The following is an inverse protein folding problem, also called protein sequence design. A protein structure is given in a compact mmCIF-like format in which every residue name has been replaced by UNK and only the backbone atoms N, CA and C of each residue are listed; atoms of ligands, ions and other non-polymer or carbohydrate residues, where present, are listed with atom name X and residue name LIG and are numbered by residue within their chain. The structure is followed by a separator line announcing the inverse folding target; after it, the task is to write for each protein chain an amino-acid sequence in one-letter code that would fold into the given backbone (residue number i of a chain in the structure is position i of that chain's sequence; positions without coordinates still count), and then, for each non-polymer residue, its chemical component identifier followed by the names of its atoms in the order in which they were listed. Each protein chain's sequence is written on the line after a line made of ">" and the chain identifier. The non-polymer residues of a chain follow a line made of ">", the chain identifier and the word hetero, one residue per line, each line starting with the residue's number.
data_IF_012185433517
#
_entry.id   IF_012185433517
#
_cell.length_a   1.000
_cell.length_b   1.000
_cell.length_c   1.000
_cell.angle_alpha   90.00
_cell.angle_beta   90.00
_cell.angle_gamma   90.00
#
_symmetry.space_group_name_H-M   'P 1'
#
loop_
_entity.id
_entity.type
_entity.pdbx_description
1 polymer ?
#
# COMPACT_ATOMS: atom_id res chain seq x y z
N UNK A 1 -4.13 -10.75 -15.83
CA UNK A 1 -3.66 -11.20 -15.03
C UNK A 1 -4.30 -12.75 -14.52
N UNK A 2 -3.93 -14.09 -15.25
CA UNK A 2 -4.94 -15.25 -14.79
C UNK A 2 -3.62 -15.93 -14.05
N UNK A 3 -4.71 -16.22 -12.77
CA UNK A 3 -3.81 -16.78 -11.82
C UNK A 3 -4.33 -18.62 -11.98
N UNK A 4 -2.47 -19.41 -12.23
CA UNK A 4 -3.08 -20.61 -12.57
C UNK A 4 -3.55 -21.34 -11.61
N UNK A 5 -4.60 -22.01 -11.93
CA UNK A 5 -5.58 -22.76 -10.77
C UNK A 5 -4.83 -23.94 -9.82
N UNK A 6 -4.08 -23.56 -8.74
CA UNK A 6 -3.65 -24.06 -7.67
C UNK A 6 -5.28 -23.74 -6.81
N UNK A 7 -6.03 -24.04 -6.97
CA UNK A 7 -7.10 -23.87 -5.71
C UNK A 7 -7.18 -25.23 -4.64
N UNK A 8 -6.33 -24.51 -3.53
CA UNK A 8 -6.30 -25.94 -2.48
C UNK A 8 -7.58 -26.03 -2.20
N UNK A 9 -7.67 -27.06 -0.97
CA UNK A 9 -9.09 -27.18 -0.17
C UNK A 9 -9.41 -26.46 0.40
N UNK A 10 -10.77 -25.63 0.55
CA UNK A 10 -10.76 -24.70 1.80
C UNK A 10 -10.77 -24.89 2.76
N UNK A 11 -9.70 -24.14 3.32
CA UNK A 11 -9.66 -23.74 5.02
C UNK A 11 -11.37 -23.58 5.78
N UNK A 12 -11.79 -24.33 6.22
CA UNK A 12 -12.96 -24.32 7.01
C UNK A 12 -12.85 -23.45 8.34
N UNK A 13 -13.42 -22.50 8.69
CA UNK A 13 -13.22 -21.80 9.58
C UNK A 13 -15.12 -22.11 10.36
N UNK A 14 -14.28 -22.43 11.62
CA UNK A 14 -15.82 -22.96 12.40
C UNK A 14 -15.87 -21.68 13.46
N UNK A 15 -17.53 -21.46 14.24
CA UNK A 15 -17.43 -20.64 14.82
C UNK A 15 -17.28 -20.92 16.51
N UNK A 16 -16.50 -19.77 17.18
CA UNK A 16 -15.63 -19.34 18.15
C UNK A 16 -16.37 -18.58 18.88
N UNK A 17 -17.19 -17.63 18.84
CA UNK A 17 -17.93 -16.92 19.62
C UNK A 17 -19.70 -16.58 18.87
N UNK A 18 -20.71 -17.41 19.97
CA UNK A 18 -21.74 -17.50 19.26
C UNK A 18 -22.68 -16.06 19.42
N UNK A 19 -22.27 -14.90 20.23
CA UNK A 19 -22.80 -13.84 20.44
C UNK A 19 -21.95 -12.83 19.57
N UNK A 20 -21.56 -13.00 18.08
CA UNK A 20 -21.30 -12.91 16.65
C UNK A 20 -21.95 -13.04 16.00
N UNK A 21 -23.14 -14.14 16.09
CA UNK A 21 -23.77 -14.04 15.03
C UNK A 21 -25.42 -13.35 15.02
N UNK A 22 -25.31 -13.04 13.51
CA UNK A 22 -26.33 -12.23 12.93
C UNK A 22 -27.98 -12.79 13.32
N UNK A 23 -28.18 -14.38 12.77
CA UNK A 23 -29.06 -15.29 13.30
C UNK A 23 -28.31 -16.03 14.71
N UNK A 24 -29.47 -15.93 15.68
CA UNK A 24 -28.80 -16.97 16.58
C UNK A 24 -29.50 -18.05 16.72
N UNK A 25 -30.15 -18.40 15.95
CA UNK A 25 -30.52 -19.60 15.65
C UNK A 25 -30.01 -21.18 13.96
N UNK A 26 -28.77 -19.94 13.93
CA UNK A 26 -27.87 -20.31 12.90
C UNK A 26 -26.16 -20.57 13.59
N UNK A 27 -25.87 -20.95 12.95
CA UNK A 27 -23.91 -21.41 13.49
C UNK A 27 -23.37 -20.17 12.51
N UNK A 28 -22.46 -19.60 12.50
CA UNK A 28 -21.46 -19.04 11.73
C UNK A 28 -20.23 -19.46 11.24
N UNK A 29 -20.23 -19.32 9.79
CA UNK A 29 -19.16 -19.95 9.04
C UNK A 29 -18.44 -19.47 8.11
N UNK A 30 -17.17 -19.73 8.11
CA UNK A 30 -15.86 -19.29 7.07
C UNK A 30 -15.34 -20.52 6.55
N UNK A 31 -15.04 -19.68 4.75
CA UNK A 31 -14.13 -20.58 4.56
C UNK A 31 -12.95 -19.39 4.02
N UNK A 32 -11.47 -20.10 3.97
CA UNK A 32 -10.88 -18.95 3.55
C UNK A 32 -10.32 -19.99 2.15
N UNK A 33 -10.44 -19.32 0.89
CA UNK A 33 -9.39 -19.88 -0.11
C UNK A 33 -8.19 -19.02 -0.78
N UNK A 34 -7.05 -19.88 -0.53
CA UNK A 34 -5.86 -19.90 -0.86
C UNK A 34 -5.68 -20.47 -2.75
N UNK A 35 -5.26 -19.21 -3.43
CA UNK A 35 -4.80 -19.08 -4.90
C UNK A 35 -3.37 -18.34 -5.02
N UNK A 36 -2.48 -19.53 -5.13
CA UNK A 36 -1.19 -19.50 -5.08
C UNK A 36 -0.75 -19.61 -7.24
N UNK A 37 0.11 -17.94 -6.97
CA UNK A 37 0.60 -18.28 -8.37
C UNK A 37 2.68 -17.92 -7.75
N UNK A 38 3.47 -19.18 -8.08
CA UNK A 38 4.83 -18.66 -7.72
C UNK A 38 4.65 -18.33 -6.26
N UNK A 39 5.15 -17.78 -6.14
CA UNK A 39 5.89 -16.74 -4.63
C UNK A 39 4.64 -15.71 -4.05
N UNK A 40 3.50 -15.71 -5.31
CA UNK A 40 2.34 -14.61 -4.87
C UNK A 40 1.19 -15.73 -4.89
N UNK A 41 0.59 -15.20 -3.39
CA UNK A 41 -0.76 -15.85 -3.44
C UNK A 41 -1.95 -14.51 -2.75
N UNK A 42 -3.48 -15.35 -3.12
CA UNK A 42 -4.45 -14.58 -2.98
C UNK A 42 -5.12 -15.22 -2.52
N UNK A 43 -5.60 -14.78 -1.11
CA UNK A 43 -6.11 -15.07 -0.13
C UNK A 43 -7.59 -14.59 -0.06
N UNK A 44 -8.66 -15.44 -0.29
CA UNK A 44 -9.80 -14.79 -0.18
C UNK A 44 -10.89 -15.64 1.00
N UNK A 45 -11.17 -14.27 1.84
CA UNK A 45 -12.11 -15.10 3.40
C UNK A 45 -13.54 -14.57 2.59
N UNK A 46 -14.24 -15.31 3.32
CA UNK A 46 -15.64 -15.30 3.16
C UNK A 46 -16.08 -15.84 4.19
N UNK A 47 -17.29 -15.21 4.71
CA UNK A 47 -17.81 -15.50 6.12
C UNK A 47 -19.16 -15.26 5.79
N UNK A 48 -20.38 -15.85 6.70
CA UNK A 48 -21.53 -16.12 6.77
C UNK A 48 -22.15 -15.71 7.90
N UNK A 49 -23.24 -15.62 8.15
CA UNK A 49 -23.98 -15.37 9.59
C UNK A 49 -23.19 -14.67 11.01
N UNK A 50 -22.23 -13.72 10.15
CA UNK A 50 -21.55 -12.96 11.15
C UNK A 50 -21.65 -11.65 11.55
N UNK A 51 -22.49 -10.93 12.77
CA UNK A 51 -23.15 -9.97 12.92
C UNK A 51 -22.80 -8.40 12.51
N UNK A 52 -23.44 -7.75 11.75
CA UNK A 52 -23.27 -6.68 11.54
C UNK A 52 -23.73 -5.52 12.50
N UNK A 53 -22.64 -4.39 12.51
CA UNK A 53 -22.58 -3.42 13.36
C UNK A 53 -22.91 -2.24 12.94
N UNK A 54 -24.10 -1.68 12.72
CA UNK A 54 -24.00 -0.54 11.80
C UNK A 54 -23.64 0.91 12.16
N UNK A 55 -23.51 0.87 13.66
CA UNK A 55 -22.39 1.92 14.01
C UNK A 55 -20.76 2.00 13.75
N UNK A 56 -20.74 0.66 13.87
CA UNK A 56 -19.37 0.71 13.29
C UNK A 56 -18.55 0.16 14.86
N UNK A 57 -19.43 -0.34 16.02
CA UNK A 57 -18.85 -0.18 16.95
C UNK A 57 -17.68 -1.88 17.02
N UNK A 58 -17.51 -2.36 16.39
CA UNK A 58 -16.82 -3.69 15.97
C UNK A 58 -16.19 -3.49 14.10
N UNK A 59 -14.98 -3.73 14.08
CA UNK A 59 -14.77 -4.24 12.78
C UNK A 59 -13.95 -5.45 12.83
N UNK A 60 -14.17 -6.67 11.89
CA UNK A 60 -13.50 -7.89 11.55
C UNK A 60 -12.09 -8.14 11.13
N UNK A 61 -11.12 -8.48 11.49
CA UNK A 61 -10.18 -8.49 10.87
C UNK A 61 -9.63 -10.42 10.71
N UNK A 62 -8.70 -10.23 9.68
CA UNK A 62 -8.26 -11.83 9.86
C UNK A 62 -7.16 -11.51 10.41
N UNK A 63 -7.05 -12.83 11.13
CA UNK A 63 -5.29 -13.04 11.41
C UNK A 63 -4.74 -14.18 11.50
N UNK A 64 -3.81 -14.05 11.10
CA UNK A 64 -2.79 -15.75 10.82
C UNK A 64 -1.94 -16.12 12.63
N UNK A 65 -2.02 -16.96 12.95
CA UNK A 65 -1.08 -17.37 14.47
C UNK A 65 -0.26 -18.52 13.81
N UNK A 66 0.79 -18.60 14.64
CA UNK A 66 1.79 -19.84 14.39
C UNK A 66 3.11 -19.64 15.56
N UNK A 67 3.89 -21.01 15.67
CA UNK A 67 4.95 -20.57 16.57
C UNK A 67 6.07 -21.35 15.51
N UNK A 68 6.92 -19.86 15.68
CA UNK A 68 8.56 -20.21 15.46
C UNK A 68 9.59 -20.27 16.06
N UNK A 69 10.57 -21.06 16.37
CA UNK A 69 11.30 -20.74 17.41
C UNK A 69 11.08 -20.26 18.49
N UNK A 70 9.76 -20.79 19.08
CA UNK A 70 9.16 -21.02 20.43
C UNK A 70 8.79 -19.82 20.49
N UNK A 71 8.44 -19.22 19.84
CA UNK A 71 7.99 -17.65 20.16
C UNK A 71 6.66 -17.64 18.77
N UNK A 72 5.81 -17.21 19.96
CA UNK A 72 4.14 -17.05 19.07
C UNK A 72 4.29 -16.06 18.40
N UNK A 73 3.83 -15.68 17.17
CA UNK A 73 4.25 -14.85 16.08
C UNK A 73 2.06 -14.79 15.60
N UNK A 74 1.98 -13.43 15.54
CA UNK A 74 0.58 -13.24 14.94
C UNK A 74 0.45 -12.21 14.09
N UNK A 75 0.29 -12.21 12.85
CA UNK A 75 0.14 -11.58 11.53
C UNK A 75 -1.34 -10.95 11.03
N UNK A 76 -1.26 -10.08 11.25
CA UNK A 76 -2.93 -9.06 10.65
C UNK A 76 -2.93 -9.01 9.45
N UNK A 77 -4.00 -9.72 8.35
CA UNK A 77 -3.83 -10.22 7.16
C UNK A 77 -4.69 -8.64 6.67
N UNK A 78 -5.73 -8.20 7.29
CA UNK A 78 -6.54 -7.28 6.45
C UNK A 78 -8.11 -7.36 7.60
N UNK A 79 -8.78 -6.36 7.42
CA UNK A 79 -10.31 -6.33 7.35
C UNK A 79 -11.51 -7.12 6.79
N UNK A 80 -12.18 -7.43 7.26
CA UNK A 80 -13.23 -8.27 6.61
C UNK A 80 -14.21 -7.28 6.15
N UNK A 81 -15.02 -6.70 4.93
CA UNK A 81 -16.42 -6.50 4.81
C UNK A 81 -17.10 -7.30 4.98
N UNK A 82 -18.37 -6.64 5.53
CA UNK A 82 -19.52 -7.45 5.92
C UNK A 82 -20.81 -6.40 5.38
N UNK A 83 -21.26 -7.36 4.88
CA UNK A 83 -23.29 -7.02 4.73
C UNK A 83 -23.70 -6.67 5.87
N UNK A 84 -25.02 -5.81 5.63
CA UNK A 84 -26.39 -5.93 6.04
C UNK A 84 -26.64 -7.14 6.55
N UNK A 85 -26.96 -7.90 6.42
CA UNK A 85 -27.31 -9.67 6.59
C UNK A 85 -26.51 -10.54 6.86
N UNK A 86 -25.40 -10.21 7.26
CA UNK A 86 -24.41 -10.55 7.90
C UNK A 86 -23.60 -12.04 6.82
N UNK A 87 -23.27 -11.65 5.49
CA UNK A 87 -22.41 -12.34 4.94
C UNK A 87 -21.34 -11.12 4.89
N UNK A 88 -19.98 -11.67 4.44
CA UNK A 88 -18.52 -10.79 3.86
C UNK A 88 -17.49 -11.51 3.19
N UNK A 89 -16.84 -10.46 2.77
CA UNK A 89 -15.45 -11.04 1.79
C UNK A 89 -14.23 -9.84 2.31
N UNK A 90 -13.20 -10.86 2.57
CA UNK A 90 -12.15 -10.09 1.99
C UNK A 90 -10.92 -10.59 1.05
N UNK A 91 -10.67 -9.74 0.27
CA UNK A 91 -9.43 -10.41 -0.55
C UNK A 91 -8.07 -10.07 -0.55
N UNK A 92 -7.02 -10.90 -0.17
CA UNK A 92 -5.57 -10.00 0.24
C UNK A 92 -5.04 -10.56 -0.45
N UNK A 93 -3.99 -9.46 -1.44
CA UNK A 93 -2.73 -10.51 -1.87
C UNK A 93 -1.68 -10.61 -1.00
N UNK A 94 -1.22 -11.54 -0.85
CA UNK A 94 -0.03 -11.90 -0.38
C UNK A 94 1.20 -12.58 -0.47
N UNK A 95 2.51 -12.47 -0.23
CA UNK A 95 3.84 -13.08 -0.04
C UNK A 95 4.02 -14.59 0.33
N UNK A 96 4.12 -15.81 -0.07
CA UNK A 96 3.81 -17.01 0.38
C UNK A 96 5.09 -17.52 0.97
N UNK A 97 6.28 -16.45 1.05
CA UNK A 97 7.43 -16.70 1.78
C UNK A 97 8.08 -15.89 3.04
N UNK A 98 7.35 -14.55 2.49
CA UNK A 98 7.44 -13.79 3.75
C UNK A 98 6.15 -12.73 3.81
N UNK A 99 4.99 -13.67 4.49
CA UNK A 99 3.58 -13.02 4.82
C UNK A 99 3.70 -11.20 5.50
N UNK A 100 4.35 -11.44 6.22
CA UNK A 100 4.47 -10.97 7.52
C UNK A 100 5.52 -9.69 7.36
N UNK A 101 6.54 -9.13 6.14
CA UNK A 101 7.87 -8.92 5.67
C UNK A 101 8.77 -8.91 6.90
N UNK A 102 8.84 -9.68 7.91
CA UNK A 102 9.57 -9.79 8.41
C UNK A 102 10.61 -11.38 8.36
N UNK A 103 9.81 -12.18 7.38
CA UNK A 103 10.16 -13.43 6.74
C UNK A 103 9.44 -14.50 7.33
N UNK A 104 8.47 -14.34 8.30
CA UNK A 104 7.59 -15.56 8.21
C UNK A 104 7.00 -15.70 6.83
N UNK A 105 7.12 -17.24 6.66
CA UNK A 105 6.43 -17.45 5.17
C UNK A 105 4.76 -17.90 5.99
N UNK A 106 4.10 -18.05 4.69
CA UNK A 106 2.28 -18.59 5.01
C UNK A 106 2.56 -20.28 6.03
N UNK A 107 3.40 -20.70 5.80
CA UNK A 107 3.76 -22.15 6.42
C UNK A 107 3.92 -22.03 7.54
N UNK A 108 4.54 -21.15 8.43
CA UNK A 108 5.08 -20.68 9.55
C UNK A 108 3.42 -20.45 10.57
N UNK A 109 2.29 -20.12 9.65
CA UNK A 109 1.24 -20.03 10.46
C UNK A 109 0.12 -21.67 10.55
N UNK A 110 -0.10 -21.97 11.60
CA UNK A 110 -0.76 -23.06 11.60
C UNK A 110 -2.43 -22.64 12.14
N UNK A 111 -3.28 -21.58 12.20
CA UNK A 111 -4.50 -21.17 12.70
C UNK A 111 -4.51 -19.57 12.07
N UNK A 112 -5.68 -19.99 11.41
CA UNK A 112 -6.46 -18.35 10.75
C UNK A 112 -7.85 -17.84 11.81
N UNK A 113 -7.56 -16.93 12.06
CA UNK A 113 -9.04 -16.16 13.34
C UNK A 113 -9.15 -14.90 12.73
N UNK A 114 -10.98 -15.43 12.28
CA UNK A 114 -11.73 -14.03 12.15
C UNK A 114 -12.22 -13.28 13.02
N UNK A 115 -11.12 -11.95 14.00
CA UNK A 115 -11.84 -11.54 15.30
C UNK A 115 -12.36 -10.24 14.97
N UNK A 116 -13.27 -10.31 16.19
CA UNK A 116 -13.97 -8.90 16.00
C UNK A 116 -13.26 -8.12 17.13
N UNK A 117 -12.33 -6.59 16.55
CA UNK A 117 -11.94 -5.45 17.09
C UNK A 117 -12.93 -4.58 17.44
N UNK A 118 -13.05 -3.95 18.65
CA UNK A 118 -13.69 -3.15 19.08
C UNK A 118 -12.89 -1.67 18.64
N UNK A 119 -14.20 -0.90 17.62
CA UNK A 119 -13.78 0.42 17.49
C UNK A 119 -14.04 1.83 18.15
N UNK A 120 -14.64 1.33 19.34
CA UNK A 120 -14.70 2.45 20.54
C UNK A 120 -13.80 2.33 21.70
N UNK A 121 -13.09 1.21 22.05
CA UNK A 121 -12.36 0.65 23.10
C UNK A 121 -11.40 -0.22 22.51
N UNK A 122 -10.35 0.68 22.55
CA UNK A 122 -9.33 -0.03 21.95
C UNK A 122 -8.29 -0.80 23.02
N UNK A 123 -8.42 -0.88 24.40
CA UNK A 123 -8.29 -1.40 25.57
C UNK A 123 -9.01 -3.28 25.65
N UNK A 124 -10.16 -2.75 24.99
CA UNK A 124 -11.04 -4.02 24.77
C UNK A 124 -10.23 -5.15 23.68
N UNK A 125 -9.97 -6.42 24.49
CA UNK A 125 -9.46 -7.71 23.78
C UNK A 125 -10.12 -8.23 22.40
N UNK A 126 -9.04 -8.22 21.86
CA UNK A 126 -9.94 -9.00 20.94
C UNK A 126 -11.02 -10.01 20.66
N UNK A 127 -12.16 -10.56 20.09
CA UNK A 127 -12.58 -11.61 20.32
C UNK A 127 -12.39 -12.48 19.12
N UNK A 128 -12.39 -13.58 19.32
CA UNK A 128 -12.40 -14.53 18.10
C UNK A 128 -13.79 -14.85 17.79
N UNK A 129 -13.93 -14.85 16.43
CA UNK A 129 -15.31 -14.91 16.09
C UNK A 129 -15.32 -16.35 15.46
N UNK A 130 -14.52 -16.54 14.57
CA UNK A 130 -14.32 -17.81 13.88
C UNK A 130 -12.50 -18.34 13.71
N UNK A 131 -12.45 -19.74 14.15
CA UNK A 131 -11.04 -19.85 13.74
C UNK A 131 -10.69 -21.36 13.07
N UNK A 132 -9.82 -21.68 12.32
CA UNK A 132 -9.94 -22.82 11.25
C UNK A 132 -8.17 -23.08 11.29
N UNK A 133 -7.86 -24.32 11.14
CA UNK A 133 -6.37 -24.93 11.35
C UNK A 133 -5.68 -25.02 9.96
N UNK A 134 -4.78 -24.19 9.56
CA UNK A 134 -4.09 -23.82 8.38
C UNK A 134 -3.18 -24.90 8.65
N UNK A 135 -3.98 -26.28 8.01
CA UNK A 135 -3.02 -27.23 7.99
C UNK A 135 -2.38 -27.09 6.22
N UNK A 136 -1.37 -26.42 6.30
CA UNK A 136 -0.62 -26.18 4.85
C UNK A 136 1.14 -26.98 4.84
N UNK A 137 0.76 -28.21 3.80
CA UNK A 137 2.02 -28.66 3.58
C UNK A 137 2.89 -27.75 2.82
N UNK A 138 4.16 -27.68 3.19
CA UNK A 138 5.22 -27.68 2.18
C UNK A 138 4.87 -28.93 0.92
N UNK A 139 4.52 -28.52 -0.07
CA UNK A 139 4.66 -29.37 -0.94
C UNK A 139 6.35 -29.26 -1.19
N UNK A 140 6.90 -30.42 -1.66
CA UNK A 140 8.06 -30.53 -1.71
C UNK A 140 8.19 -30.34 -3.55
N UNK A 141 7.75 -29.28 -4.11
CA UNK A 141 8.09 -29.38 -5.65
C UNK A 141 9.49 -29.04 -5.54
N UNK A 142 10.15 -30.21 -6.44
CA UNK A 142 11.67 -30.52 -6.07
C UNK A 142 12.14 -29.04 -8.32
N UNK A 143 11.57 -27.74 -8.25
CA UNK A 143 11.64 -27.07 -9.06
C UNK A 143 13.50 -26.51 -8.28
N UNK A 144 14.52 -26.34 -8.95
CA UNK A 144 15.78 -25.37 -8.82
C UNK A 144 14.97 -24.20 -8.28
N UNK A 145 15.19 -23.90 -7.14
CA UNK A 145 14.66 -22.80 -6.32
C UNK A 145 15.90 -21.85 -6.29
N UNK A 146 15.84 -21.31 -7.75
CA UNK A 146 16.24 -20.24 -7.82
C UNK A 146 15.10 -19.19 -7.36
N UNK A 147 14.90 -18.55 -6.23
CA UNK A 147 14.13 -17.36 -5.86
C UNK A 147 14.04 -16.70 -7.44
N UNK A 148 13.11 -15.83 -8.20
CA UNK A 148 13.20 -14.67 -8.72
C UNK A 148 14.22 -13.75 -7.67
N UNK A 149 15.11 -13.55 -8.08
CA UNK A 149 16.19 -12.29 -7.69
C UNK A 149 15.40 -11.01 -7.61
N UNK A 150 15.05 -10.63 -6.23
CA UNK A 150 14.19 -9.45 -6.18
C UNK A 150 15.40 -8.43 -6.02
N UNK A 151 15.17 -7.87 -6.91
CA UNK A 151 16.23 -6.59 -7.62
C UNK A 151 15.61 -5.50 -6.90
N UNK A 152 14.62 -5.18 -6.59
CA UNK A 152 14.11 -4.21 -5.51
C UNK A 152 14.97 -3.45 -4.87
N UNK A 153 15.59 -4.00 -3.72
CA UNK A 153 16.77 -3.90 -3.14
C UNK A 153 17.34 -3.05 -3.53
N UNK A 154 17.89 -3.55 -4.87
CA UNK A 154 18.85 -3.01 -5.36
C UNK A 154 18.57 -1.42 -5.99
N UNK A 155 17.68 -1.33 -6.68
CA UNK A 155 17.46 -0.32 -6.81
C UNK A 155 16.47 0.83 -5.68
N UNK A 156 16.28 0.38 -4.74
CA UNK A 156 15.85 1.13 -3.96
C UNK A 156 16.73 1.89 -3.51
N UNK A 157 17.92 0.70 -3.34
CA UNK A 157 19.07 1.69 -2.48
C UNK A 157 19.89 2.47 -4.19
N UNK A 158 19.80 1.70 -5.03
CA UNK A 158 20.28 2.79 -6.27
C UNK A 158 19.58 4.33 -5.87
N UNK A 159 18.58 4.37 -5.75
CA UNK A 159 17.71 5.86 -6.06
C UNK A 159 18.34 6.29 -4.68
N UNK A 160 18.08 5.61 -3.63
CA UNK A 160 18.50 6.81 -2.34
C UNK A 160 20.06 7.20 -2.77
N UNK A 161 20.44 6.39 -3.22
CA UNK A 161 22.42 6.82 -3.04
C UNK A 161 21.97 7.98 -4.36
N UNK A 162 21.46 8.28 -5.21
CA UNK A 162 21.34 9.10 -6.22
C UNK A 162 20.72 10.30 -5.38
N UNK A 163 19.88 10.14 -4.73
CA UNK A 163 19.54 11.16 -3.87
C UNK A 163 20.19 11.72 -2.59
N UNK A 164 21.15 10.88 -2.36
CA UNK A 164 22.22 11.53 -1.61
C UNK A 164 22.71 12.35 -2.10
N UNK A 165 23.70 11.68 -3.35
CA UNK A 165 24.50 12.65 -4.19
C UNK A 165 23.47 13.80 -4.54
N UNK A 166 22.33 14.15 -4.70
CA UNK A 166 22.27 14.97 -4.95
C UNK A 166 22.05 16.19 -4.20
N UNK A 167 21.80 15.38 -2.46
CA UNK A 167 21.75 16.37 -1.44
C UNK A 167 22.81 16.48 -1.04
N UNK A 168 23.92 15.93 -1.51
CA UNK A 168 25.41 16.51 -1.08
C UNK A 168 26.27 17.81 -2.16
N UNK A 169 25.00 17.77 -3.09
CA UNK A 169 25.65 19.18 -3.93
C UNK A 169 24.40 20.14 -3.99
N UNK A 170 23.57 19.93 -2.88
CA UNK A 170 22.33 21.07 -2.85
C UNK A 170 22.62 22.70 -2.97
N UNK A 171 24.14 22.94 -2.43
CA UNK A 171 24.57 24.20 -2.27
C UNK A 171 24.54 24.82 -3.77
N UNK A 172 25.24 23.92 -4.56
CA UNK A 172 25.26 24.07 -6.54
C UNK A 172 23.79 24.48 -7.13
N UNK A 173 22.43 24.23 -6.20
CA UNK A 173 21.13 24.09 -7.11
C UNK A 173 20.35 25.42 -6.00
N UNK A 174 19.84 26.25 -7.07
CA UNK A 174 18.81 27.48 -7.15
C UNK A 174 17.70 26.96 -5.84
N UNK A 175 17.80 27.58 -5.31
CA UNK A 175 16.67 27.61 -3.98
C UNK A 175 15.34 28.01 -4.74
N UNK A 176 13.89 27.50 -4.38
CA UNK A 176 12.66 27.65 -4.81
C UNK A 176 11.43 27.45 -4.10
N UNK A 177 10.35 28.55 -4.20
CA UNK A 177 8.98 27.96 -3.59
C UNK A 177 8.48 27.41 -4.58
N UNK A 178 8.16 26.39 -4.72
CA UNK A 178 7.16 26.07 -6.35
C UNK A 178 5.90 25.90 -6.41
N UNK A 179 5.32 25.94 -4.55
CA UNK A 179 4.43 25.88 -3.59
C UNK A 179 3.55 27.13 -2.88
N UNK A 180 2.65 27.77 -3.24
CA UNK A 180 1.82 28.52 -1.90
C UNK A 180 1.91 27.66 -0.60
N UNK A 181 1.18 26.55 -0.72
CA UNK A 181 0.86 25.26 0.43
C UNK A 181 1.32 24.29 0.37
N UNK A 182 2.78 23.92 0.43
CA UNK A 182 3.39 23.44 0.42
C UNK A 182 2.87 21.71 0.92
N UNK A 183 2.65 21.02 0.56
CA UNK A 183 1.57 19.61 1.52
C UNK A 183 2.90 18.94 1.83
N UNK A 184 3.86 18.75 0.89
CA UNK A 184 5.08 17.80 1.44
C UNK A 184 5.65 18.70 2.52
N UNK A 185 5.58 19.94 2.53
CA UNK A 185 6.74 21.05 3.87
C UNK A 185 7.76 20.88 3.77
N UNK A 186 9.01 20.43 2.10
CA UNK A 186 9.95 19.99 2.19
C UNK A 186 10.61 21.02 1.43
N UNK A 187 11.92 21.47 1.85
CA UNK A 187 12.85 22.31 1.52
C UNK A 187 12.97 22.01 0.04
N UNK A 188 12.79 22.77 -1.07
CA UNK A 188 12.72 22.86 -2.75
C UNK A 188 14.03 23.05 -3.31
N UNK A 189 14.43 22.46 -4.44
CA UNK A 189 15.51 22.70 -5.24
C UNK A 189 15.67 22.73 -6.66
N UNK A 190 15.68 23.66 -7.87
CA UNK A 190 15.19 23.04 -9.41
C UNK A 190 16.90 22.50 -9.62
N UNK A 191 16.29 21.46 -10.35
CA UNK A 191 17.70 21.06 -10.95
C UNK A 191 17.36 20.45 -12.97
N UNK A 192 18.15 21.71 -13.01
CA UNK A 192 18.66 22.22 -15.28
C UNK A 192 19.13 20.74 -15.56
N UNK A 193 19.62 19.44 -14.94
CA UNK A 193 20.68 19.12 -15.43
C UNK A 193 20.09 17.50 -15.11
N UNK A 194 19.03 17.48 -15.76
CA UNK A 194 18.17 16.40 -16.23
C UNK A 194 18.90 14.59 -16.01
N UNK A 195 20.37 14.83 -15.98
CA UNK A 195 20.64 13.48 -16.29
C UNK A 195 21.21 12.78 -14.53
N UNK A 196 20.88 14.32 -13.58
CA UNK A 196 20.80 13.44 -11.85
C UNK A 196 19.59 13.13 -11.43
N UNK A 197 18.78 13.16 -12.79
CA UNK A 197 17.37 12.20 -11.98
C UNK A 197 17.37 10.63 -11.57
N UNK A 198 17.24 10.68 -10.75
CA UNK A 198 17.61 9.66 -9.22
C UNK A 198 17.07 8.02 -9.90
N UNK A 199 15.68 8.43 -10.55
CA UNK A 199 14.86 7.31 -10.95
C UNK A 199 14.47 6.59 -12.43
N UNK A 200 13.93 5.47 -12.66
CA UNK A 200 13.80 4.66 -13.74
C UNK A 200 12.35 5.02 -13.67
N UNK A 201 12.13 6.14 -14.54
CA UNK A 201 10.33 6.39 -14.61
C UNK A 201 10.54 7.07 -16.26
N UNK A 202 10.19 5.70 -17.15
CA UNK A 202 10.39 6.54 -18.48
C UNK A 202 9.31 7.46 -18.85
N UNK A 203 8.24 7.40 -18.17
CA UNK A 203 7.07 8.32 -18.05
C UNK A 203 7.56 9.60 -17.87
N UNK A 204 8.50 9.95 -16.96
CA UNK A 204 8.57 10.89 -16.42
C UNK A 204 10.21 11.95 -17.53
N UNK A 205 10.73 11.12 -18.44
CA UNK A 205 11.50 11.13 -19.36
C UNK A 205 11.21 12.65 -20.15
N UNK A 206 9.52 12.31 -20.84
CA UNK A 206 9.32 13.30 -22.17
C UNK A 206 8.99 14.67 -21.16
N UNK A 207 8.30 15.04 -19.87
CA UNK A 207 7.86 16.05 -19.59
C UNK A 207 9.26 16.92 -19.04
N UNK A 208 10.18 16.39 -18.76
CA UNK A 208 11.79 16.50 -17.92
C UNK A 208 12.53 17.04 -19.20
N UNK A 209 12.44 16.72 -20.14
CA UNK A 209 12.80 16.80 -21.57
C UNK A 209 12.11 18.17 -22.48
N UNK A 210 10.78 18.35 -22.33
CA UNK A 210 10.13 19.11 -22.33
C UNK A 210 10.31 20.71 -21.80
N UNK A 211 10.34 20.71 -20.68
CA UNK A 211 10.46 21.73 -19.51
C UNK A 211 11.73 21.71 -18.86
N UNK A 212 12.71 20.78 -19.40
CA UNK A 212 13.92 21.24 -19.32
C UNK A 212 14.60 21.10 -17.55
N UNK A 213 13.69 20.73 -16.57
CA UNK A 213 13.92 20.00 -15.35
C UNK A 213 13.41 19.17 -14.85
N UNK A 214 13.98 18.95 -13.48
CA UNK A 214 12.54 18.50 -12.03
C UNK A 214 13.04 19.60 -11.18
N UNK A 215 12.08 19.15 -10.07
CA UNK A 215 12.63 19.65 -8.55
C UNK A 215 12.97 18.23 -7.60
N UNK A 216 13.60 18.31 -7.00
CA UNK A 216 14.61 17.93 -5.74
C UNK A 216 13.89 18.30 -4.48
N UNK A 217 12.85 17.61 -3.63
CA UNK A 217 12.32 18.04 -2.13
C UNK A 217 13.13 17.50 -1.15
N UNK A 218 13.33 17.95 0.03
CA UNK A 218 14.04 16.95 1.50
C UNK A 218 13.01 17.51 2.25
N UNK A 219 12.61 16.55 3.35
CA UNK A 219 12.48 16.72 4.84
C UNK A 219 13.43 15.07 5.39
N UNK A 220 13.20 15.62 6.73
CA UNK A 220 13.78 14.89 7.74
C UNK A 220 13.29 13.23 7.18
N UNK A 221 12.56 12.59 7.14
CA UNK A 221 11.50 11.49 6.51
C UNK A 221 12.12 11.18 5.41
N UNK A 222 12.04 12.06 3.72
CA UNK A 222 11.70 11.57 2.53
C UNK A 222 12.48 12.62 2.08
N UNK A 223 12.90 12.07 0.75
CA UNK A 223 13.33 12.88 -0.78
C UNK A 223 11.94 12.98 -1.39
N UNK A 224 11.94 13.77 -1.80
CA UNK A 224 10.59 13.99 -3.09
C UNK A 224 11.05 14.39 -4.82
N UNK A 225 10.53 13.99 -6.08
CA UNK A 225 11.18 14.52 -7.11
C UNK A 225 9.77 14.64 -7.31
N UNK A 226 9.72 16.09 -8.19
CA UNK A 226 8.94 17.06 -8.88
C UNK A 226 8.94 16.54 -10.50
N UNK A 227 8.17 16.27 -11.19
CA UNK A 227 7.86 16.39 -12.42
C UNK A 227 6.87 17.30 -12.91
N UNK A 228 7.55 18.24 -13.92
CA UNK A 228 6.34 19.09 -14.29
C UNK A 228 5.37 18.78 -15.06
N UNK A 229 4.43 19.07 -14.85
CA UNK A 229 3.13 18.58 -15.84
C UNK A 229 1.97 19.02 -15.34
N UNK A 230 1.07 19.30 -16.31
CA UNK A 230 -0.81 19.33 -16.21
C UNK A 230 -0.90 18.09 -15.29
N UNK A 231 -2.01 18.72 -14.48
CA UNK A 231 -3.22 17.81 -13.85
C UNK A 231 -4.49 17.03 -14.96
N UNK A 232 -3.25 16.01 -15.59
CA UNK A 232 -4.21 15.60 -16.87
C UNK A 232 -3.64 14.01 -16.93
N UNK A 233 -3.99 13.01 -16.75
CA UNK A 233 -3.70 11.34 -16.96
C UNK A 233 -2.20 11.03 -17.94
N UNK A 234 -2.59 11.95 -19.10
CA UNK A 234 -1.71 11.60 -20.18
C UNK A 234 -0.35 12.51 -19.98
N UNK A 235 -0.11 13.08 -19.09
CA UNK A 235 0.67 13.86 -18.40
C UNK A 235 1.24 13.03 -17.28
N UNK A 236 0.95 12.52 -16.43
CA UNK A 236 0.80 12.14 -15.04
C UNK A 236 1.71 10.41 -15.91
N UNK A 237 3.28 10.70 -15.19
CA UNK A 237 4.40 9.78 -15.58
C UNK A 237 3.60 8.46 -15.27
N UNK A 238 4.02 7.71 -15.92
CA UNK A 238 3.35 6.39 -16.20
C UNK A 238 2.35 5.45 -15.50
N UNK A 239 1.29 6.51 -15.79
CA UNK A 239 -0.29 6.65 -15.10
C UNK A 239 0.14 6.48 -13.64
N UNK A 240 0.83 6.60 -13.03
CA UNK A 240 1.08 7.11 -11.32
C UNK A 240 1.89 5.71 -11.13
N UNK A 241 2.10 4.47 -11.81
CA UNK A 241 3.18 3.08 -11.41
C UNK A 241 4.65 3.58 -10.74
N UNK A 242 5.10 4.82 -11.21
CA UNK A 242 5.84 5.10 -10.80
C UNK A 242 6.31 5.74 -9.47
N UNK A 243 5.47 6.09 -8.54
CA UNK A 243 5.22 6.69 -7.28
C UNK A 243 4.17 8.17 -7.73
N UNK A 244 4.35 8.79 -8.91
CA UNK A 244 4.16 10.25 -9.20
C UNK A 244 2.47 10.09 -9.25
N UNK A 245 2.00 9.87 -8.00
CA UNK A 245 0.69 9.84 -7.47
C UNK A 245 -0.15 11.55 -7.01
N UNK A 246 0.87 11.91 -6.31
CA UNK A 246 0.25 12.99 -5.90
C UNK A 246 0.84 14.41 -6.99
N UNK A 247 -0.32 15.11 -7.39
CA UNK A 247 0.00 16.53 -8.08
C UNK A 247 0.22 17.51 -7.20
N UNK A 248 0.54 18.96 -7.55
CA UNK A 248 0.34 20.41 -6.81
C UNK A 248 0.11 21.29 -7.87
N UNK A 249 -0.40 22.42 -7.92
CA UNK A 249 0.07 23.51 -8.64
C UNK A 249 1.00 24.32 -8.04
N UNK A 250 1.45 24.73 -9.49
CA UNK A 250 2.58 26.00 -9.18
C UNK A 250 2.13 26.98 -8.46
N UNK A 251 3.02 27.83 -7.61
CA UNK A 251 2.69 29.05 -6.89
C UNK A 251 2.43 29.99 -7.90
N UNK A 252 0.71 30.46 -7.75
CA UNK A 252 -0.17 31.08 -8.29
C UNK A 252 -1.28 30.98 -8.86
N UNK A 253 -0.84 29.66 -8.71
CA UNK A 253 -2.01 28.92 -9.70
C UNK A 253 -3.39 27.81 -8.78
N UNK A 254 -3.25 28.58 -7.92
CA UNK A 254 -4.22 27.86 -6.97
C UNK A 254 -5.64 28.24 -6.97
N UNK A 255 -5.96 29.38 -7.44
CA UNK A 255 -6.76 29.98 -7.25
C UNK A 255 -7.50 29.64 -8.76
N UNK A 256 -6.79 29.62 -9.89
CA UNK A 256 -7.36 28.65 -11.18
C UNK A 256 -7.79 27.27 -11.09
N UNK A 257 -7.01 26.65 -9.69
CA UNK A 257 -7.07 25.21 -9.31
C UNK A 257 -8.53 24.86 -8.73
N UNK A 258 -9.01 25.87 -8.15
CA UNK A 258 -10.01 25.77 -7.87
C UNK A 258 -11.10 26.89 -7.97
N UNK A 259 -11.32 27.07 -9.23
CA UNK A 259 -12.14 28.15 -10.15
C UNK A 259 -13.46 27.03 -10.33
N UNK A 260 -14.68 27.32 -9.78
CA UNK A 260 -15.61 25.77 -9.99
C UNK A 260 -16.43 26.97 -11.00
N UNK A 261 -15.89 28.07 -11.90
CA UNK A 261 -16.75 27.92 -13.21
C UNK A 261 -16.23 27.66 -14.32
N UNK A 262 -15.27 26.95 -14.18
CA UNK A 262 -14.59 26.41 -15.82
C UNK A 262 -14.83 24.90 -15.39
N UNK A 263 -15.18 24.21 -16.23
CA UNK A 263 -15.33 22.70 -15.57
C UNK A 263 -14.18 22.44 -15.24
N UNK A 264 -13.86 20.24 -14.75
CA UNK A 264 -12.87 20.06 -14.50
C UNK A 264 -11.86 19.74 -15.55
N UNK A 265 -12.21 18.55 -16.47
CA UNK A 265 -11.37 18.86 -17.58
C UNK A 265 -10.57 20.57 -18.32
N UNK A 266 -11.19 21.45 -18.29
CA UNK A 266 -10.96 22.50 -18.94
C UNK A 266 -9.51 23.19 -17.62
N UNK A 267 -9.97 22.97 -16.37
CA UNK A 267 -8.89 23.70 -15.15
C UNK A 267 -7.94 22.50 -15.72
N UNK A 268 -7.77 20.87 -15.73
CA UNK A 268 -6.84 20.65 -15.69
C UNK A 268 -6.16 20.80 -17.15
N UNK A 269 -6.26 21.00 -18.25
CA UNK A 269 -5.26 21.58 -19.07
C UNK A 269 -4.50 23.02 -18.78
N UNK A 270 -5.54 23.75 -18.10
CA UNK A 270 -4.44 25.16 -17.86
C UNK A 270 -3.74 25.27 -16.82
N UNK A 271 -3.68 24.59 -15.73
CA UNK A 271 -3.21 24.39 -14.46
C UNK A 271 -1.75 23.10 -14.46
N UNK A 272 -1.20 24.30 -14.63
CA UNK A 272 0.16 23.63 -14.31
C UNK A 272 1.18 23.36 -13.28
N UNK A 273 1.62 22.28 -12.97
CA UNK A 273 1.99 21.94 -11.82
C UNK A 273 3.18 20.93 -11.48
N UNK A 274 3.05 19.91 -10.86
CA UNK A 274 4.34 19.20 -10.67
C UNK A 274 3.72 17.41 -9.84
N UNK A 275 3.98 16.29 -10.61
CA UNK A 275 3.81 15.45 -10.26
C UNK A 275 4.79 14.81 -9.01
N UNK A 276 4.80 14.31 -8.28
CA UNK A 276 5.10 14.23 -7.14
C UNK A 276 5.68 12.87 -6.46
N UNK A 277 6.48 12.44 -6.71
CA UNK A 277 7.10 11.21 -5.84
C UNK A 277 7.91 11.21 -4.73
N UNK A 278 7.73 10.65 -3.88
CA UNK A 278 8.31 10.67 -2.48
C UNK A 278 9.22 9.25 -1.63
N UNK A 279 9.87 9.33 -1.34
CA UNK A 279 11.06 8.32 -1.28
C UNK A 279 11.42 8.12 -0.57
N UNK A 280 11.83 7.26 0.62
CA UNK A 280 12.02 6.87 1.93
C UNK A 280 13.55 7.22 2.10
N UNK A 281 14.00 8.00 3.44
CA UNK A 281 15.20 8.45 3.16
C UNK A 281 16.21 7.22 4.09
N UNK A 282 15.44 6.29 4.26
CA UNK A 282 16.08 5.25 5.15
C UNK A 282 16.11 3.79 4.54
N UNK A 283 15.41 4.13 3.34
CA UNK A 283 15.86 2.42 2.56
C UNK A 283 14.98 2.65 1.46
N UNK A 284 15.27 3.83 0.88
CA UNK A 284 15.04 4.06 -0.63
C UNK A 284 13.47 3.82 -1.60
N UNK A 285 12.46 3.37 -0.50
CA UNK A 285 11.08 2.67 -1.02
C UNK A 285 10.56 3.89 -1.45
N UNK A 286 9.49 4.02 -2.79
CA UNK A 286 8.95 5.15 -3.27
C UNK A 286 7.05 4.35 -2.21
N UNK A 287 7.13 5.73 -1.57
CA UNK A 287 6.10 5.69 -0.97
C UNK A 287 5.00 7.03 -1.37
N UNK A 288 3.70 6.29 -1.28
CA UNK A 288 2.60 7.41 -1.66
C UNK A 288 2.23 8.33 -0.71
N UNK A 289 1.81 9.74 -1.19
CA UNK A 289 1.92 10.78 -0.47
C UNK A 289 0.45 11.74 -0.87
N UNK A 290 -0.29 12.69 0.02
CA UNK A 290 0.28 12.14 1.57
C UNK A 290 -0.89 11.24 1.96
N UNK A 291 0.16 10.75 3.30
CA UNK A 291 -0.54 9.76 3.77
C UNK A 291 -1.60 10.36 4.72
N UNK A 292 -2.79 9.18 4.14
CA UNK A 292 -4.10 9.54 4.46
C UNK A 292 -4.55 9.84 5.47
N UNK A 293 -4.74 10.68 6.10
CA UNK A 293 -5.01 11.15 7.59
C UNK A 293 -5.64 10.53 8.34
N UNK A 294 -6.08 8.76 8.17
CA UNK A 294 -6.28 7.68 8.63
C UNK A 294 -5.13 6.92 9.42
N UNK A 295 -3.95 6.98 9.42
CA UNK A 295 -2.83 6.60 9.62
C UNK A 295 -2.13 7.78 10.63
N UNK A 296 -2.33 8.74 10.89
CA UNK A 296 -1.46 9.49 11.57
C UNK A 296 -2.08 10.26 12.96
N UNK A 297 -2.68 8.91 13.81
CA UNK A 297 -3.03 8.69 14.94
C UNK A 297 -2.24 7.25 15.44
N UNK A 298 -1.15 7.46 16.01
CA UNK A 298 -0.58 6.42 17.36
C UNK A 298 0.89 7.32 17.33
#
# INVERSE_FOLDING_TARGET
>A
MDFTNITRKPIMLKEENKRFSFDQDKEMRGYIKLQTDGDKGLIVVTVDNVKFFPRGEYSYKLIFTGVKKEKRHYHMIGNISLSAYGTGEGSFRINLNDLDGQGMALWDFSTAIVAAMSMVNSREALHPVLSGDLTLSKEETSAKNTTPKDYSPFYNKFVLENCIEIAKKQDSFADIIPFDQDMTKATWKKITDCSLFPMISPGSNAPMTKYGHFLYGWQDTHYFLGIPGRFFPEEQPDGGKSGFVFWQPILGMEAEAHDETLSVDERRKKIYGYWIAAINRYNGHIEELPISAENSSK
#
